data_IF_064741127409
#
_entry.id   IF_064741127409
#
_cell.length_a   1.000
_cell.length_b   1.000
_cell.length_c   1.000
_cell.angle_alpha   90.00
_cell.angle_beta   90.00
_cell.angle_gamma   90.00
#
_symmetry.space_group_name_H-M   'P 1'
#
loop_
_entity.id
_entity.type
_entity.pdbx_description
1 polymer ?
#
# COMPACT_ATOMS: atom_id res chain seq x y z
N UNK A 1 19.01 -20.50 3.10
CA UNK A 1 18.14 -20.78 4.15
C UNK A 1 16.74 -21.51 3.29
N UNK A 2 16.20 -22.45 3.57
CA UNK A 2 14.61 -22.80 2.96
C UNK A 2 13.38 -21.60 2.75
N UNK A 3 12.80 -21.61 2.42
CA UNK A 3 11.49 -20.34 2.89
C UNK A 3 10.76 -20.48 3.88
N UNK A 4 10.74 -21.73 4.49
CA UNK A 4 10.28 -22.15 6.23
C UNK A 4 11.30 -21.65 7.23
N UNK A 5 12.30 -21.78 6.86
CA UNK A 5 13.59 -20.91 8.15
C UNK A 5 13.71 -19.20 7.57
N UNK A 6 13.62 -18.61 6.70
CA UNK A 6 13.41 -17.25 6.07
C UNK A 6 11.91 -17.06 6.79
N UNK A 7 10.85 -17.46 6.48
CA UNK A 7 9.33 -17.31 7.19
C UNK A 7 9.70 -17.48 8.83
N UNK A 8 10.08 -17.92 9.20
CA UNK A 8 10.32 -18.40 11.06
C UNK A 8 11.42 -16.96 11.53
N UNK A 9 12.49 -16.80 10.70
CA UNK A 9 13.20 -15.64 11.16
C UNK A 9 12.74 -14.04 10.77
N UNK A 10 11.13 -13.91 9.99
CA UNK A 10 10.88 -13.38 9.54
C UNK A 10 9.74 -12.45 10.93
N UNK A 11 9.43 -13.86 11.40
CA UNK A 11 8.50 -13.99 12.25
C UNK A 11 8.88 -13.82 13.99
N UNK A 12 10.53 -13.74 13.92
CA UNK A 12 11.21 -13.67 15.21
C UNK A 12 11.42 -11.80 14.96
N UNK A 13 12.04 -11.57 13.82
CA UNK A 13 12.30 -10.24 13.67
C UNK A 13 10.72 -9.31 13.83
N UNK A 14 9.73 -9.66 13.68
CA UNK A 14 8.43 -8.80 13.95
C UNK A 14 8.25 -8.93 15.12
N UNK A 15 8.13 -10.02 16.12
CA UNK A 15 8.07 -10.00 17.35
C UNK A 15 8.92 -9.06 18.20
N UNK A 16 9.86 -9.22 17.68
CA UNK A 16 11.22 -8.02 18.76
C UNK A 16 10.60 -6.41 18.15
N UNK A 17 10.00 -6.54 17.35
CA UNK A 17 8.93 -4.93 17.36
C UNK A 17 7.83 -4.68 17.82
N UNK A 18 7.54 -6.08 18.72
CA UNK A 18 5.90 -6.47 19.32
C UNK A 18 4.96 -6.72 18.33
N UNK A 19 5.55 -7.06 16.98
CA UNK A 19 4.17 -7.78 16.11
C UNK A 19 3.72 -8.96 16.64
N UNK A 20 2.52 -8.85 16.73
CA UNK A 20 1.85 -10.03 16.67
C UNK A 20 1.59 -11.22 15.55
N UNK A 21 1.66 -12.42 15.63
CA UNK A 21 0.70 -13.08 14.66
C UNK A 21 -0.49 -12.76 13.83
N UNK A 22 -1.29 -12.47 15.11
CA UNK A 22 -2.76 -11.68 15.04
C UNK A 22 -2.80 -11.10 14.37
N UNK A 23 -1.56 -10.01 14.40
CA UNK A 23 -1.67 -8.43 13.36
C UNK A 23 -1.11 -8.94 12.17
N UNK A 24 -0.05 -9.97 11.91
CA UNK A 24 1.07 -10.16 11.06
C UNK A 24 1.06 -11.45 10.39
N UNK A 25 0.76 -12.03 9.56
CA UNK A 25 0.97 -13.45 8.75
C UNK A 25 1.62 -13.67 7.91
N UNK A 26 2.70 -14.44 8.28
CA UNK A 26 4.03 -15.29 7.17
C UNK A 26 3.75 -16.24 6.78
N UNK A 27 3.96 -16.97 5.61
CA UNK A 27 3.72 -17.81 4.74
C UNK A 27 4.59 -17.98 4.05
N UNK A 28 5.26 -19.48 3.84
CA UNK A 28 6.31 -19.93 2.76
C UNK A 28 5.55 -20.45 2.25
N UNK A 29 6.08 -20.58 0.58
CA UNK A 29 5.59 -21.17 -0.38
C UNK A 29 6.57 -21.57 -1.33
N UNK A 30 6.86 -22.90 -1.96
CA UNK A 30 7.93 -23.48 -2.13
C UNK A 30 7.40 -23.93 -3.52
N UNK A 31 8.22 -23.60 -4.55
CA UNK A 31 7.70 -23.78 -6.12
C UNK A 31 9.12 -24.58 -6.93
N UNK A 32 8.80 -25.47 -7.72
CA UNK A 32 9.84 -26.26 -8.08
C UNK A 32 11.45 -26.03 -8.29
N UNK A 33 11.76 -24.60 -8.47
CA UNK A 33 12.85 -23.94 -8.33
C UNK A 33 12.84 -22.60 -7.57
N UNK A 34 11.95 -21.98 -7.24
CA UNK A 34 12.06 -20.99 -6.73
C UNK A 34 11.30 -20.69 -5.45
N UNK A 35 11.21 -20.03 -4.76
CA UNK A 35 11.11 -19.82 -3.30
C UNK A 35 9.85 -18.21 -3.08
N UNK A 36 8.76 -18.27 -2.46
CA UNK A 36 7.62 -16.93 -1.85
C UNK A 36 7.48 -17.29 -0.51
N UNK A 37 7.51 -15.82 -0.14
CA UNK A 37 7.14 -15.25 1.11
C UNK A 37 6.16 -14.64 1.35
N UNK A 38 5.25 -15.11 1.46
CA UNK A 38 4.34 -13.96 1.59
C UNK A 38 3.37 -12.98 3.00
N UNK A 39 3.68 -12.24 3.37
CA UNK A 39 3.62 -11.50 4.26
C UNK A 39 2.38 -10.40 3.94
N UNK A 40 1.05 -10.44 5.03
CA UNK A 40 -0.38 -10.48 5.32
C UNK A 40 -0.71 -9.56 6.04
N UNK A 41 -1.04 -8.53 6.70
CA UNK A 41 -1.24 -7.18 7.64
C UNK A 41 -2.81 -7.95 7.51
N UNK A 42 -2.72 -8.04 9.30
CA UNK A 42 -4.55 -7.89 9.35
C UNK A 42 -4.66 -7.01 10.04
N UNK A 43 -3.73 -6.32 10.78
CA UNK A 43 -3.61 -4.97 11.97
C UNK A 43 -3.60 -3.99 11.23
N UNK A 44 -4.22 -3.22 10.36
CA UNK A 44 -4.09 -1.53 9.84
C UNK A 44 -2.95 -0.57 10.56
N UNK A 45 -3.34 -0.74 11.92
CA UNK A 45 -2.39 0.14 12.85
C UNK A 45 -0.80 -0.34 12.61
N UNK A 46 -0.45 -1.60 12.12
CA UNK A 46 0.93 -1.97 11.90
C UNK A 46 1.68 -1.64 10.31
N UNK A 47 2.63 -0.62 10.87
CA UNK A 47 3.28 -0.24 10.00
C UNK A 47 3.47 -0.71 8.66
N UNK A 48 3.24 -0.64 7.60
CA UNK A 48 3.01 -1.39 6.31
C UNK A 48 5.46 -1.61 6.00
N UNK A 49 5.85 0.03 5.83
CA UNK A 49 6.72 0.20 5.99
C UNK A 49 7.89 -0.56 6.55
N UNK A 50 7.57 -0.72 7.95
CA UNK A 50 7.86 -1.16 8.86
C UNK A 50 8.32 -3.19 8.37
N UNK A 51 6.76 -3.46 8.22
CA UNK A 51 6.85 -5.19 7.88
C UNK A 51 7.57 -5.21 6.70
N UNK A 52 7.45 -4.33 5.55
CA UNK A 52 8.79 -4.47 4.51
C UNK A 52 9.56 -4.36 4.56
N UNK A 53 10.25 -3.13 5.30
CA UNK A 53 11.68 -3.20 5.95
C UNK A 53 12.57 -4.76 6.14
N UNK A 54 11.77 -5.31 7.36
CA UNK A 54 12.21 -6.66 7.98
C UNK A 54 11.77 -7.76 6.68
N UNK A 55 11.14 -7.86 6.11
CA UNK A 55 10.72 -8.95 5.27
C UNK A 55 11.44 -8.84 3.58
N UNK A 56 11.86 -7.63 3.69
CA UNK A 56 12.97 -7.84 2.11
C UNK A 56 14.17 -8.06 2.33
N UNK A 57 14.56 -7.47 3.48
CA UNK A 57 16.07 -8.54 4.23
C UNK A 57 15.98 -9.94 3.76
N UNK A 58 14.93 -10.50 3.40
CA UNK A 58 15.61 -11.84 2.49
C UNK A 58 14.92 -12.58 1.32
N UNK A 59 14.38 -10.49 0.89
CA UNK A 59 14.65 -11.10 -0.79
C UNK A 59 15.96 -11.02 -1.76
N UNK A 60 15.78 -12.27 -2.07
CA UNK A 60 16.57 -12.69 -3.48
C UNK A 60 16.69 -12.88 -5.12
N UNK A 61 16.41 -12.35 -5.74
CA UNK A 61 16.04 -12.07 -7.37
C UNK A 61 17.49 -11.90 -8.14
N UNK A 62 17.39 -13.49 -9.08
CA UNK A 62 18.97 -13.01 -9.52
C UNK A 62 18.50 -12.39 -11.31
N UNK A 63 19.20 -11.71 -11.94
CA UNK A 63 19.07 -10.78 -13.15
C UNK A 63 20.29 -11.13 -14.10
N UNK A 64 19.87 -10.94 -15.55
CA UNK A 64 21.30 -10.85 -16.04
C UNK A 64 21.18 -10.10 -16.63
N UNK A 65 22.97 -9.53 -16.58
CA UNK A 65 23.88 -8.11 -16.17
C UNK A 65 23.34 -7.82 -17.54
N UNK A 66 23.09 -8.40 -18.98
CA UNK A 66 22.65 -7.74 -20.22
C UNK A 66 21.28 -8.03 -20.62
N UNK A 67 20.33 -8.73 -20.48
CA UNK A 67 18.84 -8.24 -20.58
C UNK A 67 18.40 -7.53 -19.65
N UNK A 68 18.47 -7.50 -18.42
CA UNK A 68 17.93 -6.97 -17.52
C UNK A 68 16.41 -8.58 -17.06
N UNK A 69 16.32 -9.50 -17.74
CA UNK A 69 15.47 -10.88 -17.31
C UNK A 69 15.77 -11.25 -16.21
N UNK A 70 14.25 -11.42 -15.22
CA UNK A 70 14.92 -12.60 -14.59
C UNK A 70 15.40 -13.97 -14.57
N UNK A 71 16.42 -13.90 -13.97
CA UNK A 71 16.92 -15.43 -14.63
C UNK A 71 16.03 -16.74 -13.58
N UNK A 72 15.71 -17.93 -14.35
CA UNK A 72 15.10 -19.02 -13.69
C UNK A 72 15.83 -19.74 -12.40
N UNK A 73 14.96 -19.94 -11.12
CA UNK A 73 15.69 -20.65 -10.39
C UNK A 73 16.74 -19.79 -9.25
N UNK A 74 16.32 -20.48 -8.41
CA UNK A 74 17.29 -19.87 -6.72
C UNK A 74 16.43 -18.73 -6.14
N UNK A 75 15.42 -18.43 -6.58
CA UNK A 75 14.58 -16.74 -6.62
C UNK A 75 13.76 -17.13 -5.09
N UNK A 76 14.04 -16.09 -4.20
CA UNK A 76 13.04 -16.14 -3.49
C UNK A 76 12.46 -14.80 -3.40
N UNK A 77 10.88 -14.68 -3.63
CA UNK A 77 10.45 -13.35 -3.35
C UNK A 77 9.67 -13.25 -2.27
N UNK A 78 9.90 -12.02 -2.20
CA UNK A 78 8.72 -11.81 -0.95
C UNK A 78 7.71 -10.22 -1.00
N UNK A 79 6.75 -10.50 -1.16
CA UNK A 79 5.60 -9.80 -0.74
C UNK A 79 4.92 -9.29 0.51
N UNK A 80 4.50 -7.92 0.73
CA UNK A 80 4.05 -7.71 1.69
C UNK A 80 2.86 -6.85 1.64
N UNK A 81 1.59 -7.13 1.52
CA UNK A 81 0.30 -6.69 1.35
C UNK A 81 -0.08 -6.67 2.60
N UNK A 82 -1.65 -6.06 2.41
CA UNK A 82 -2.85 -5.86 3.33
C UNK A 82 -3.22 -7.47 3.37
N UNK A 83 -4.04 -7.84 4.23
CA UNK A 83 -4.76 -9.20 4.15
C UNK A 83 -6.41 -8.40 3.72
N UNK A 84 -6.69 -9.05 2.55
CA UNK A 84 -7.99 -8.13 1.75
C UNK A 84 -9.10 -8.58 2.52
N UNK A 85 -9.48 -9.26 3.39
CA UNK A 85 -10.71 -9.84 4.46
C UNK A 85 -10.58 -8.49 5.56
N UNK A 86 -9.51 -7.89 6.21
CA UNK A 86 -9.18 -7.40 7.20
C UNK A 86 -9.52 -5.92 6.40
N UNK A 87 -8.90 -5.60 5.65
CA UNK A 87 -8.83 -4.32 4.76
C UNK A 87 -10.35 -4.04 4.19
N UNK A 88 -10.82 -4.83 3.64
CA UNK A 88 -12.39 -4.49 2.93
C UNK A 88 -13.50 -4.20 4.14
N UNK A 89 -13.34 -5.09 5.42
CA UNK A 89 -13.99 -4.76 6.52
C UNK A 89 -13.79 -3.84 7.24
N UNK A 90 -12.85 -2.77 7.24
CA UNK A 90 -12.34 -1.80 7.61
C UNK A 90 -12.76 -0.57 6.71
N UNK A 91 -12.43 -1.06 5.47
CA UNK A 91 -12.75 -0.10 4.26
C UNK A 91 -14.28 0.34 4.12
N UNK A 92 -15.52 -0.47 4.82
CA UNK A 92 -16.51 -0.08 5.04
C UNK A 92 -16.96 1.54 5.92
N UNK A 93 -16.03 1.83 6.42
CA UNK A 93 -16.26 2.57 7.36
C UNK A 93 -15.98 4.11 6.50
N UNK A 94 -15.40 4.25 4.97
CA UNK A 94 -15.13 5.17 4.83
C UNK A 94 -15.83 5.22 3.19
N UNK A 95 -17.10 4.00 3.04
CA UNK A 95 -17.55 4.00 1.53
C UNK A 95 -18.54 5.04 1.68
N UNK A 96 -19.34 5.95 2.61
CA UNK A 96 -19.91 6.89 2.42
C UNK A 96 -19.28 8.44 2.23
N UNK A 97 -17.76 8.26 2.41
CA UNK A 97 -17.38 9.61 1.81
C UNK A 97 -16.72 9.33 0.57
N UNK A 98 -16.23 8.07 0.45
CA UNK A 98 -16.12 7.63 -1.07
C UNK A 98 -17.20 8.15 -2.50
N UNK A 99 -18.06 7.61 -1.71
CA UNK A 99 -19.56 7.79 -2.85
C UNK A 99 -19.60 8.92 -2.90
N UNK A 100 -19.33 10.55 -2.02
CA UNK A 100 -19.64 11.75 -1.66
C UNK A 100 -17.98 12.17 -3.06
N UNK A 101 -17.18 12.21 -3.09
CA UNK A 101 -15.87 12.35 -3.80
C UNK A 101 -16.26 11.75 -5.11
N UNK A 102 -16.52 10.53 -4.99
CA UNK A 102 -17.37 10.33 -6.50
C UNK A 102 -18.13 11.04 -7.22
N UNK A 103 -19.49 11.69 -6.40
CA UNK A 103 -19.93 12.44 -7.18
C UNK A 103 -19.49 13.80 -7.68
N UNK A 104 -18.64 14.60 -7.18
CA UNK A 104 -17.96 15.63 -7.27
C UNK A 104 -17.08 15.68 -8.43
N UNK A 105 -16.48 14.10 -8.87
CA UNK A 105 -15.36 13.84 -9.67
C UNK A 105 -15.14 14.88 -11.34
N UNK A 106 -16.51 14.90 -11.49
CA UNK A 106 -16.78 15.75 -12.72
C UNK A 106 -16.62 17.24 -12.69
N UNK A 107 -16.48 17.60 -11.76
CA UNK A 107 -15.74 19.23 -11.39
C UNK A 107 -14.14 18.90 -11.32
N UNK A 108 -13.68 18.00 -11.47
CA UNK A 108 -12.06 17.89 -11.37
C UNK A 108 -11.54 17.46 -12.75
N UNK A 109 -12.29 17.61 -13.47
CA UNK A 109 -11.85 15.77 -15.03
C UNK A 109 -10.85 16.60 -15.36
N UNK A 110 -10.39 17.74 -15.46
CA UNK A 110 -8.94 18.43 -15.91
C UNK A 110 -8.20 18.75 -14.60
N UNK A 111 -8.39 18.34 -13.28
CA UNK A 111 -7.47 19.30 -12.21
C UNK A 111 -7.66 17.96 -10.70
N UNK A 112 -6.59 17.91 -10.43
CA UNK A 112 -6.74 17.09 -8.97
C UNK A 112 -7.60 17.57 -8.13
N UNK A 113 -8.60 16.65 -7.57
CA UNK A 113 -9.28 17.09 -6.11
C UNK A 113 -8.81 16.89 -5.29
N UNK A 114 -8.77 17.63 -4.20
CA UNK A 114 -7.67 17.57 -2.90
C UNK A 114 -8.43 16.41 -1.69
N UNK A 115 -8.12 15.77 -1.04
CA UNK A 115 -8.98 15.10 0.26
C UNK A 115 -8.22 15.49 1.06
N UNK A 116 -6.99 15.74 1.69
CA UNK A 116 -6.64 15.65 2.97
C UNK A 116 -5.09 16.57 2.58
N UNK A 117 -4.68 17.47 3.75
CA UNK A 117 -3.30 17.34 3.81
C UNK A 117 -3.16 17.40 5.63
N UNK A 118 -2.07 17.21 5.97
CA UNK A 118 -1.42 16.94 7.10
C UNK A 118 0.61 16.85 6.86
N UNK A 119 0.58 17.67 7.57
CA UNK A 119 2.15 18.17 8.06
C UNK A 119 2.88 18.39 6.19
N UNK A 120 3.75 17.67 5.80
CA UNK A 120 4.14 18.00 4.20
C UNK A 120 3.45 17.13 3.30
N UNK A 121 2.26 16.26 3.65
CA UNK A 121 1.85 15.24 3.02
C UNK A 121 0.32 16.02 2.46
N UNK A 122 0.13 15.47 1.50
CA UNK A 122 -1.36 16.01 0.37
C UNK A 122 -1.47 14.59 -0.26
N UNK A 123 -2.87 14.69 -0.26
CA UNK A 123 -4.05 13.48 -0.67
C UNK A 123 -4.92 14.16 -1.80
N UNK A 124 -4.69 13.74 -3.12
CA UNK A 124 -4.86 13.77 -3.80
C UNK A 124 -6.13 12.51 -4.44
N UNK A 125 -7.18 12.87 -5.16
CA UNK A 125 -7.92 11.99 -5.72
C UNK A 125 -7.66 12.72 -7.53
N UNK A 126 -7.29 11.75 -8.52
CA UNK A 126 -7.13 12.19 -9.69
C UNK A 126 -8.47 11.67 -10.56
N UNK A 127 -9.25 11.81 -11.05
CA UNK A 127 -10.43 11.06 -12.03
C UNK A 127 -9.63 11.08 -13.23
N UNK A 128 -10.71 9.83 -14.50
CA UNK A 128 -10.39 10.08 -15.18
C UNK A 128 -9.66 11.04 -16.16
N UNK A 129 -8.18 10.90 -16.26
CA UNK A 129 -7.73 12.16 -17.42
C UNK A 129 -6.61 11.01 -18.20
N UNK A 130 -6.71 11.85 -19.43
CA UNK A 130 -5.93 11.19 -20.48
C UNK A 130 -5.57 9.77 -20.88
N UNK A 131 -6.39 8.79 -20.89
CA UNK A 131 -6.01 7.36 -20.50
C UNK A 131 -5.68 6.49 -18.83
N UNK A 132 -5.39 7.60 -18.29
CA UNK A 132 -5.19 7.40 -16.36
C UNK A 132 -6.63 7.42 -15.92
N UNK A 133 -6.01 5.99 -15.75
CA UNK A 133 -7.46 5.70 -14.20
C UNK A 133 -7.82 6.31 -13.26
N UNK A 134 -8.94 6.79 -12.51
CA UNK A 134 -8.96 7.29 -11.27
C UNK A 134 -7.76 6.46 -10.15
N UNK A 135 -7.38 7.45 -9.55
CA UNK A 135 -6.54 6.94 -8.37
C UNK A 135 -6.24 8.20 -7.55
N UNK A 136 -6.06 7.78 -6.13
CA UNK A 136 -5.25 8.34 -4.81
C UNK A 136 -4.27 8.47 -5.06
N UNK A 137 -3.81 9.38 -5.16
CA UNK A 137 -2.17 9.75 -5.04
C UNK A 137 -2.04 10.59 -3.18
N UNK A 138 -0.98 9.77 -2.65
CA UNK A 138 0.00 10.54 -1.06
C UNK A 138 0.70 11.16 -1.87
N UNK A 139 0.87 12.63 -1.80
CA UNK A 139 1.92 13.32 -2.17
C UNK A 139 2.45 13.70 -0.95
N UNK A 140 4.30 14.30 -1.44
CA UNK A 140 4.80 14.94 -0.11
C UNK A 140 5.09 16.10 -0.80
N UNK A 141 5.11 17.52 0.09
CA UNK A 141 5.54 18.56 -0.32
C UNK A 141 7.02 18.92 -0.31
N UNK A 142 8.00 18.95 -1.32
CA UNK A 142 9.05 19.79 -1.58
C UNK A 142 9.25 20.65 -0.71
N UNK A 143 10.30 21.03 0.13
CA UNK A 143 11.02 22.10 0.59
C UNK A 143 11.41 23.24 -0.72
N UNK A 144 11.92 22.12 -1.35
CA UNK A 144 12.98 23.35 -2.05
C UNK A 144 12.01 23.85 -3.52
N UNK A 145 10.61 23.41 -3.92
CA UNK A 145 10.38 23.59 -5.37
C UNK A 145 8.70 23.32 -5.36
N UNK A 146 8.06 24.09 -6.28
CA UNK A 146 6.32 23.91 -5.84
C UNK A 146 6.00 22.42 -6.45
N UNK A 147 6.69 21.68 -6.39
CA UNK A 147 6.51 20.11 -6.78
C UNK A 147 6.07 19.08 -5.71
N UNK A 148 5.14 18.42 -6.25
CA UNK A 148 4.48 17.11 -5.09
C UNK A 148 5.16 16.16 -5.63
N UNK A 149 5.93 15.72 -4.78
CA UNK A 149 6.75 14.27 -4.64
C UNK A 149 5.66 12.96 -4.54
N UNK A 150 5.21 12.11 -5.46
CA UNK A 150 4.27 10.86 -5.40
C UNK A 150 4.95 9.94 -4.65
N UNK A 151 4.72 9.73 -3.19
CA UNK A 151 4.94 8.89 -2.66
C UNK A 151 4.22 7.37 -2.68
N UNK A 152 2.75 7.34 -2.87
CA UNK A 152 1.70 5.92 -3.07
C UNK A 152 0.78 6.11 -3.96
N UNK A 153 0.66 5.63 -4.83
CA UNK A 153 -0.64 5.99 -5.26
C UNK A 153 -1.83 4.34 -5.78
N UNK A 154 -2.73 4.64 -5.40
CA UNK A 154 -3.81 3.63 -5.09
C UNK A 154 -5.46 3.54 -6.27
N UNK A 155 -5.20 2.68 -6.77
CA UNK A 155 -6.76 2.59 -7.92
C UNK A 155 -8.11 3.14 -6.89
N UNK A 156 -8.76 3.96 -7.44
CA UNK A 156 -9.91 4.62 -7.00
C UNK A 156 -10.82 4.52 -8.14
N UNK A 157 -10.99 3.94 -8.30
CA UNK A 157 -12.19 3.75 -9.80
C UNK A 157 -13.91 3.64 -9.13
N UNK A 158 -13.86 3.24 -8.59
CA UNK A 158 -15.55 2.99 -7.66
C UNK A 158 -14.97 3.45 -5.48
N UNK A 159 -16.36 2.97 -5.45
CA UNK A 159 -16.40 3.36 -4.10
C UNK A 159 -15.79 2.26 -3.24
N UNK A 160 -15.15 1.37 -3.67
CA UNK A 160 -15.07 -0.13 -2.89
C UNK A 160 -13.17 0.14 -2.98
N UNK A 161 -12.47 1.03 -4.03
CA UNK A 161 -11.22 0.81 -3.97
C UNK A 161 -10.73 2.12 -3.49
N UNK A 162 -12.02 3.11 -3.77
CA UNK A 162 -11.44 4.51 -2.93
C UNK A 162 -11.36 4.24 -1.69
N UNK A 163 -12.53 3.72 -0.82
CA UNK A 163 -12.78 3.21 0.53
C UNK A 163 -11.47 2.20 0.89
N UNK A 164 -11.13 1.71 0.02
CA UNK A 164 -9.48 0.77 0.35
C UNK A 164 -8.89 1.93 0.28
N UNK A 165 -8.48 2.52 -0.50
CA UNK A 165 -7.26 3.66 -0.27
C UNK A 165 -7.52 4.63 0.54
N UNK A 166 -8.63 4.73 1.00
CA UNK A 166 -8.85 6.02 1.98
C UNK A 166 -8.76 5.26 3.57
N UNK A 167 -9.01 4.07 3.54
CA UNK A 167 -8.58 3.13 4.98
C UNK A 167 -7.40 2.95 5.36
N UNK A 168 -6.32 2.48 4.10
CA UNK A 168 -4.95 2.27 4.62
C UNK A 168 -4.28 4.20 4.34
N UNK A 169 -4.64 5.12 3.91
CA UNK A 169 -4.26 6.46 4.52
C UNK A 169 -4.59 7.21 5.48
N UNK A 170 -5.58 6.38 6.13
CA UNK A 170 -6.17 6.78 7.37
C UNK A 170 -5.39 5.95 8.60
N UNK A 171 -5.03 4.90 8.21
CA UNK A 171 -4.68 4.17 9.38
C UNK A 171 -2.76 3.89 9.13
N UNK A 172 -2.15 4.29 8.30
CA UNK A 172 -0.52 4.30 7.96
C UNK A 172 -0.15 5.63 8.11
N UNK A 173 -0.86 6.60 7.45
CA UNK A 173 -0.63 7.98 7.76
C UNK A 173 -1.25 8.67 8.49
N UNK A 174 -2.39 8.46 9.45
CA UNK A 174 -3.10 8.99 10.33
C UNK A 174 -4.07 10.68 9.68
N UNK A 175 -4.37 9.93 8.45
CA UNK A 175 -5.80 11.38 7.84
C UNK A 175 -7.06 10.98 8.09
N UNK A 176 -7.49 12.29 8.67
CA UNK A 176 -8.99 12.23 8.58
C UNK A 176 -9.61 12.90 7.89
N UNK A 177 -10.57 11.93 6.96
CA UNK A 177 -11.26 12.27 5.97
C UNK A 177 -12.38 12.63 5.70
N UNK A 178 -13.13 12.71 7.57
CA UNK A 178 -14.56 13.52 7.57
C UNK A 178 -14.57 14.68 7.29
N UNK A 179 -12.85 15.66 7.34
CA UNK A 179 -13.37 17.14 6.95
C UNK A 179 -13.05 17.35 5.55
N UNK A 180 -13.43 16.44 4.50
CA UNK A 180 -13.31 16.91 3.30
C UNK A 180 -14.58 17.35 2.71
N UNK A 181 -15.76 17.71 3.48
CA UNK A 181 -16.72 18.21 3.10
C UNK A 181 -17.46 19.45 3.45
N UNK A 182 -16.10 20.40 4.34
CA UNK A 182 -16.01 21.20 5.14
C UNK A 182 -15.95 22.62 4.29
N UNK A 183 -15.94 22.64 2.65
CA UNK A 183 -15.15 23.83 1.47
C UNK A 183 -16.64 23.69 0.97
#
# INVERSE_FOLDING_TARGET
>A
MTAREIAEEIRKSLKKHGITSRQVSVRAKTYTFDEAIEVRIKDLTVSKKLVEAIAKEYEYVRWDDYTNEILAGGNTYVSVDYDYKALREKAKEFIGIAEEILKEKEKYKDNLMRLAEKDDLVVLYQPYHNGTYPHVKLCKRNKYSCILDNVESYYAVDEYTLSEALVILAYQYGFDFNKVMTK
#
